data_IF_051581001349
#
_entry.id   IF_051581001349
#
_cell.length_a   1.000
_cell.length_b   1.000
_cell.length_c   1.000
_cell.angle_alpha   90.00
_cell.angle_beta   90.00
_cell.angle_gamma   90.00
#
_symmetry.space_group_name_H-M   'P 1'
#
loop_
_entity.id
_entity.type
_entity.pdbx_description
1 polymer ?
#
# COMPACT_ATOMS: atom_id res chain seq x y z
N UNK A 1 -26.82 -37.44 -1.33
CA UNK A 1 -26.85 -36.12 -1.13
C UNK A 1 -25.32 -36.01 -1.24
N UNK A 2 -24.67 -36.53 -1.70
CA UNK A 2 -23.39 -36.40 -1.88
C UNK A 2 -22.31 -36.04 -3.28
N UNK A 3 -22.92 -35.83 -4.37
CA UNK A 3 -22.45 -35.85 -5.89
C UNK A 3 -22.55 -34.30 -5.95
N UNK A 4 -22.70 -33.63 -5.58
CA UNK A 4 -22.78 -32.15 -6.09
C UNK A 4 -21.51 -31.93 -6.10
N UNK A 5 -20.93 -31.66 -4.77
CA UNK A 5 -19.47 -31.43 -3.89
C UNK A 5 -18.45 -31.73 -5.37
N UNK A 6 -18.34 -33.22 -5.28
CA UNK A 6 -17.41 -33.98 -6.19
C UNK A 6 -17.61 -33.33 -7.91
N UNK A 7 -18.63 -33.13 -8.17
CA UNK A 7 -18.75 -32.16 -9.88
C UNK A 7 -17.99 -30.94 -9.53
N UNK A 8 -18.37 -29.95 -8.74
CA UNK A 8 -17.24 -28.96 -8.09
C UNK A 8 -16.27 -28.87 -8.29
N UNK A 9 -15.41 -29.62 -7.92
CA UNK A 9 -14.31 -30.03 -7.46
C UNK A 9 -13.20 -30.62 -8.86
N UNK A 10 -14.18 -31.07 -10.02
CA UNK A 10 -13.49 -31.44 -11.03
C UNK A 10 -13.55 -30.60 -12.09
N UNK A 11 -14.78 -29.51 -11.85
CA UNK A 11 -15.18 -28.56 -12.82
C UNK A 11 -13.87 -27.19 -12.70
N UNK A 12 -13.45 -27.35 -11.66
CA UNK A 12 -12.06 -26.58 -10.83
C UNK A 12 -10.65 -27.18 -11.00
N UNK A 13 -10.49 -28.41 -11.44
CA UNK A 13 -9.36 -29.76 -11.90
C UNK A 13 -9.26 -28.87 -13.04
N UNK A 14 -9.85 -28.92 -14.13
CA UNK A 14 -10.28 -28.43 -15.43
C UNK A 14 -9.75 -27.12 -16.20
N UNK A 15 -10.30 -26.36 -15.22
CA UNK A 15 -9.87 -24.43 -15.37
C UNK A 15 -8.12 -24.15 -15.47
N UNK A 16 -7.40 -25.29 -14.40
CA UNK A 16 -6.38 -25.09 -13.74
C UNK A 16 -5.24 -25.44 -15.27
N UNK A 17 -5.82 -25.77 -16.26
CA UNK A 17 -4.41 -26.35 -17.05
C UNK A 17 -4.56 -25.35 -18.22
N UNK A 18 -4.72 -24.33 -17.95
CA UNK A 18 -4.06 -22.92 -18.79
C UNK A 18 -2.97 -22.62 -18.50
N UNK A 19 -1.26 -23.16 -18.70
CA UNK A 19 -0.45 -22.31 -17.67
C UNK A 19 -0.62 -21.43 -18.75
N UNK A 20 -0.90 -20.14 -18.45
CA UNK A 20 -0.55 -18.64 -18.95
C UNK A 20 1.12 -19.00 -18.25
N UNK A 21 2.10 -17.97 -18.82
CA UNK A 21 3.35 -17.85 -17.77
C UNK A 21 3.34 -17.14 -17.11
N UNK A 22 3.48 -17.74 -15.58
CA UNK A 22 2.88 -17.06 -14.44
C UNK A 22 4.36 -15.99 -14.27
N UNK A 23 4.47 -15.08 -14.87
CA UNK A 23 5.13 -13.72 -14.25
C UNK A 23 4.76 -13.14 -13.17
N UNK A 24 4.00 -13.91 -11.99
CA UNK A 24 3.77 -12.79 -10.58
C UNK A 24 5.09 -13.18 -10.06
N UNK A 25 5.82 -11.79 -9.98
CA UNK A 25 6.71 -11.99 -8.64
C UNK A 25 5.80 -11.78 -7.47
N UNK A 26 5.75 -12.79 -6.88
CA UNK A 26 4.96 -13.26 -5.57
C UNK A 26 6.50 -12.45 -5.03
N UNK A 27 5.67 -11.05 -4.10
CA UNK A 27 7.21 -10.47 -3.27
C UNK A 27 6.93 -11.84 -2.09
N UNK A 28 8.15 -12.62 -1.33
CA UNK A 28 7.97 -13.20 -0.52
C UNK A 28 8.06 -12.15 0.83
N UNK A 29 6.59 -12.64 1.30
CA UNK A 29 6.24 -11.63 3.02
C UNK A 29 7.46 -12.39 3.61
N UNK A 30 8.03 -11.58 4.17
CA UNK A 30 8.92 -11.64 5.23
C UNK A 30 8.22 -11.21 6.44
N UNK A 31 7.94 -12.11 7.31
CA UNK A 31 7.47 -12.61 8.87
C UNK A 31 8.45 -11.73 9.74
N UNK A 32 9.66 -11.29 9.30
CA UNK A 32 10.36 -11.05 10.32
C UNK A 32 10.49 -9.41 10.08
N UNK A 33 10.34 -8.85 8.66
CA UNK A 33 10.38 -7.43 8.49
C UNK A 33 9.02 -6.54 8.52
N UNK A 34 7.61 -7.37 8.35
CA UNK A 34 6.41 -6.86 8.84
C UNK A 34 5.56 -7.14 9.96
N UNK A 35 5.15 -6.08 10.21
CA UNK A 35 4.27 -5.70 11.35
C UNK A 35 3.04 -7.01 11.11
N UNK A 36 2.74 -8.17 11.99
CA UNK A 36 1.84 -8.92 11.57
C UNK A 36 0.31 -8.21 11.94
N UNK A 37 -0.94 -8.91 11.39
CA UNK A 37 -1.89 -7.84 11.75
C UNK A 37 -2.24 -8.47 13.30
N UNK A 38 -2.55 -7.80 14.00
CA UNK A 38 -2.46 -7.14 15.54
C UNK A 38 -1.60 -7.30 16.75
N UNK A 39 -0.68 -7.47 15.62
CA UNK A 39 1.11 -6.84 16.37
C UNK A 39 1.15 -5.51 16.79
N UNK A 40 1.38 -5.52 18.14
CA UNK A 40 1.60 -4.00 18.41
C UNK A 40 3.26 -3.51 17.89
N UNK A 41 3.18 -2.32 17.65
CA UNK A 41 4.11 -1.70 17.44
C UNK A 41 4.97 -1.29 18.60
N UNK A 42 6.77 -1.30 18.51
CA UNK A 42 7.09 -1.04 19.60
C UNK A 42 7.14 0.65 19.61
N UNK A 43 7.05 1.03 18.47
CA UNK A 43 6.98 3.02 18.59
C UNK A 43 5.66 3.26 18.31
N UNK A 44 6.00 4.32 18.70
CA UNK A 44 4.46 5.45 18.01
C UNK A 44 3.92 5.50 16.50
N UNK A 45 5.44 5.66 15.51
CA UNK A 45 5.17 5.78 14.77
C UNK A 45 6.63 4.76 13.99
N UNK A 46 5.91 4.51 12.92
CA UNK A 46 6.47 3.14 11.87
C UNK A 46 6.75 3.83 10.45
N UNK A 47 7.51 2.89 9.88
CA UNK A 47 7.56 3.17 8.43
C UNK A 47 6.85 1.83 7.84
N UNK A 48 6.10 3.21 7.01
CA UNK A 48 5.14 2.07 6.06
C UNK A 48 4.74 2.33 4.48
N UNK A 49 4.37 1.61 3.67
CA UNK A 49 3.62 2.21 2.57
C UNK A 49 2.07 2.08 2.46
N UNK A 50 1.57 3.46 1.88
CA UNK A 50 0.24 3.54 2.03
C UNK A 50 0.05 4.16 0.86
N UNK A 51 -1.15 4.42 0.44
CA UNK A 51 -2.06 4.87 -0.47
C UNK A 51 -3.51 5.45 -0.05
N UNK A 52 -4.47 6.41 -1.14
CA UNK A 52 -5.09 7.16 -0.58
C UNK A 52 -6.29 5.54 -0.91
N UNK A 53 -7.58 5.70 0.54
CA UNK A 53 -8.51 4.89 0.16
C UNK A 53 -9.11 5.80 -0.96
N UNK A 54 -10.10 4.13 -1.39
CA UNK A 54 -11.16 4.51 -2.51
C UNK A 54 -12.22 3.10 -2.42
N UNK A 55 -13.35 3.78 -1.45
CA UNK A 55 -14.45 2.52 -1.52
C UNK A 55 -15.03 2.05 -3.00
N UNK A 56 -14.16 2.81 -4.04
CA UNK A 56 -14.49 2.12 -5.54
C UNK A 56 -13.43 0.37 -5.85
N UNK A 57 -12.48 0.62 -4.63
CA UNK A 57 -11.70 -0.12 -5.31
C UNK A 57 -11.50 -1.51 -3.86
N UNK A 58 -11.54 -0.69 -2.28
CA UNK A 58 -11.07 -1.10 -1.49
C UNK A 58 -12.68 -1.80 -0.53
N UNK A 59 -14.22 -1.46 -1.21
CA UNK A 59 -15.05 -1.83 -1.05
C UNK A 59 -15.41 -0.65 -0.04
N UNK A 60 -16.70 -0.70 0.12
CA UNK A 60 -17.43 0.75 0.56
C UNK A 60 -17.29 0.34 2.30
N UNK A 61 -16.62 1.48 3.10
CA UNK A 61 -16.07 1.54 4.31
C UNK A 61 -16.80 3.23 4.85
N UNK A 62 -17.61 3.37 5.48
CA UNK A 62 -18.32 4.80 6.06
C UNK A 62 -16.53 5.60 6.33
N UNK A 63 -16.63 7.20 6.01
CA UNK A 63 -15.87 7.57 6.51
C UNK A 63 -14.47 7.40 6.59
N UNK A 64 -13.99 6.72 5.43
CA UNK A 64 -12.19 6.66 4.95
C UNK A 64 -12.03 7.34 3.72
N UNK A 65 -12.89 7.70 2.82
CA UNK A 65 -12.27 8.31 1.60
C UNK A 65 -11.56 9.70 1.38
N UNK A 66 -11.35 10.12 2.86
CA UNK A 66 -10.27 11.33 3.18
C UNK A 66 -8.94 10.80 4.08
N UNK A 67 -9.27 9.18 4.15
CA UNK A 67 -7.71 8.39 4.75
C UNK A 67 -6.95 7.78 4.10
N UNK A 68 -5.32 7.67 4.48
CA UNK A 68 -4.56 6.62 3.54
C UNK A 68 -4.82 5.48 4.61
N UNK A 69 -4.96 4.29 3.51
CA UNK A 69 -5.00 2.74 3.60
C UNK A 69 -3.61 2.58 4.00
N UNK A 70 -3.28 1.90 4.60
CA UNK A 70 -2.02 0.99 5.12
C UNK A 70 -1.62 0.06 4.38
N UNK A 71 -0.56 -0.13 3.32
CA UNK A 71 -0.38 -1.56 2.78
C UNK A 71 0.26 -2.40 3.44
N UNK A 72 1.41 -2.06 4.03
CA UNK A 72 2.33 -2.29 4.32
C UNK A 72 2.85 -1.51 6.06
N UNK A 73 3.20 -2.10 7.26
CA UNK A 73 4.10 -1.44 8.17
C UNK A 73 5.12 -2.05 8.30
N UNK A 74 6.50 -1.73 8.65
CA UNK A 74 8.00 -2.35 9.08
C UNK A 74 8.11 -2.25 10.09
N UNK A 75 8.11 -3.40 10.95
CA UNK A 75 9.01 -3.26 12.19
C UNK A 75 10.29 -3.03 12.02
N UNK A 76 11.11 -3.51 10.94
CA UNK A 76 12.73 -3.23 10.59
C UNK A 76 12.59 -2.49 9.43
N UNK A 77 13.81 -1.92 9.52
CA UNK A 77 13.97 -1.39 8.00
C UNK A 77 15.03 -1.89 7.77
N UNK A 78 14.20 -2.10 5.85
CA UNK A 78 15.44 -2.70 4.73
C UNK A 78 15.17 -2.18 3.61
N UNK A 79 15.86 -1.09 3.15
CA UNK A 79 15.90 -0.34 2.21
C UNK A 79 15.20 -1.07 0.54
N UNK A 80 16.16 -2.65 0.23
CA UNK A 80 16.01 -3.18 -0.59
C UNK A 80 14.52 -3.56 -0.59
N UNK A 81 14.23 -4.21 -0.08
CA UNK A 81 12.58 -5.35 0.42
C UNK A 81 11.82 -3.95 0.53
N UNK A 82 12.19 -2.91 1.31
CA UNK A 82 10.91 -1.68 0.76
C UNK A 82 10.94 -1.23 -0.35
N UNK A 83 11.83 -1.00 -0.93
CA UNK A 83 11.98 -0.25 -2.26
C UNK A 83 11.28 -1.15 -3.67
N UNK A 84 11.75 -2.38 -3.32
CA UNK A 84 11.54 -3.43 -4.19
C UNK A 84 9.62 -4.15 -4.24
N UNK A 85 8.92 -3.73 -3.00
CA UNK A 85 7.77 -3.69 -2.17
C UNK A 85 6.83 -2.30 -3.11
N UNK A 86 7.32 -1.22 -2.65
CA UNK A 86 6.99 0.05 -3.40
C UNK A 86 6.66 0.12 -4.90
N UNK A 87 8.31 -0.34 -5.60
CA UNK A 87 8.24 -0.45 -6.95
C UNK A 87 6.92 -1.50 -7.61
N UNK A 88 6.60 -2.69 -7.08
CA UNK A 88 6.16 -3.70 -6.89
C UNK A 88 4.25 -3.07 -6.83
N UNK A 89 4.00 -2.26 -6.40
CA UNK A 89 2.91 -1.88 -5.67
C UNK A 89 2.72 -0.70 -6.97
N UNK A 90 4.00 0.51 -7.34
CA UNK A 90 3.21 1.39 -8.12
C UNK A 90 3.24 0.53 -9.97
N UNK A 91 3.87 -0.44 -10.14
CA UNK A 91 3.60 -1.18 -11.30
C UNK A 91 2.05 -1.40 -11.30
N UNK A 92 1.76 -2.42 -10.51
CA UNK A 92 0.71 -2.76 -10.35
C UNK A 92 -0.55 -1.54 -10.67
N UNK A 93 -0.24 -0.18 -9.82
CA UNK A 93 -1.56 1.00 -10.27
C UNK A 93 -0.41 1.44 -12.17
N UNK A 94 0.14 1.73 -12.25
CA UNK A 94 0.36 1.82 -13.76
C UNK A 94 -0.07 1.01 -14.59
N UNK A 95 0.42 -0.26 -14.94
CA UNK A 95 -0.35 -1.36 -15.88
C UNK A 95 -1.63 -1.33 -15.67
N UNK A 96 -2.79 -1.20 -14.30
CA UNK A 96 -3.86 -1.04 -14.18
C UNK A 96 -4.89 0.13 -14.52
N UNK A 97 -3.79 1.39 -14.60
CA UNK A 97 -4.57 2.73 -14.97
C UNK A 97 -5.50 2.71 -15.75
N UNK A 98 -6.04 2.27 -16.84
CA UNK A 98 -7.14 2.03 -17.25
C UNK A 98 -8.10 1.65 -17.30
N UNK A 99 -8.26 0.85 -16.17
CA UNK A 99 -8.99 0.32 -15.21
C UNK A 99 -9.91 0.96 -13.87
N UNK A 100 -8.82 2.26 -13.37
CA UNK A 100 -8.60 2.64 -12.30
C UNK A 100 -10.14 3.54 -12.08
N UNK A 101 -11.03 3.11 -11.54
CA UNK A 101 -12.49 4.21 -10.60
C UNK A 101 -11.59 5.65 -10.17
N UNK A 102 -12.63 6.58 -10.63
CA UNK A 102 -12.34 7.57 -10.08
C UNK A 102 -12.76 7.62 -8.74
N UNK A 103 -11.39 8.82 -7.81
CA UNK A 103 -12.18 8.60 -6.33
C UNK A 103 -13.49 9.56 -6.25
N UNK A 104 -14.36 9.51 -5.20
CA UNK A 104 -15.17 10.29 -4.56
C UNK A 104 -15.23 12.02 -4.43
N UNK A 105 -13.73 12.36 -3.90
CA UNK A 105 -13.41 13.34 -3.96
C UNK A 105 -12.26 13.74 -4.26
N UNK A 106 -10.81 13.27 -4.23
CA UNK A 106 -9.59 13.61 -5.43
C UNK A 106 -9.91 13.38 -6.36
N UNK A 107 -10.33 15.23 -7.09
CA UNK A 107 -10.38 15.20 -8.77
C UNK A 107 -9.06 14.63 -9.45
N UNK A 108 -8.11 14.76 -8.56
CA UNK A 108 -6.78 14.35 -9.72
C UNK A 108 -6.16 13.22 -9.56
N UNK A 109 -7.29 11.87 -9.18
CA UNK A 109 -6.66 11.05 -8.41
C UNK A 109 -5.94 10.10 -9.14
N UNK A 110 -6.64 10.16 -10.38
CA UNK A 110 -5.72 9.21 -11.45
C UNK A 110 -4.38 9.73 -11.92
N UNK A 111 -4.04 10.72 -12.15
CA UNK A 111 -2.74 11.79 -11.99
C UNK A 111 -1.88 11.42 -10.88
N UNK A 112 -2.54 10.87 -9.66
CA UNK A 112 -1.60 10.63 -8.11
C UNK A 112 -0.96 9.72 -8.23
N UNK A 113 -1.77 8.55 -8.63
CA UNK A 113 -1.76 6.93 -8.38
C UNK A 113 -0.73 6.61 -9.91
N UNK A 114 -0.70 7.89 -10.97
CA UNK A 114 0.16 6.83 -12.23
C UNK A 114 1.63 7.56 -11.86
N UNK A 115 1.32 8.08 -10.45
CA UNK A 115 3.10 8.52 -10.47
C UNK A 115 4.07 7.23 -10.10
N UNK A 116 4.94 7.41 -10.99
CA UNK A 116 5.96 6.46 -10.35
C UNK A 116 6.30 6.25 -9.15
N UNK A 117 6.40 7.52 -8.34
CA UNK A 117 6.75 7.94 -6.98
C UNK A 117 5.61 8.09 -6.03
N UNK A 118 4.36 7.60 -6.60
CA UNK A 118 3.11 7.19 -5.62
C UNK A 118 3.15 6.85 -4.38
N UNK A 119 3.45 5.47 -4.61
CA UNK A 119 3.51 4.39 -3.34
C UNK A 119 5.17 4.71 -2.86
N UNK A 120 5.38 5.46 -1.64
CA UNK A 120 6.60 5.06 -0.91
C UNK A 120 6.46 5.38 0.12
N UNK A 121 8.22 4.80 0.82
CA UNK A 121 8.01 5.04 1.91
C UNK A 121 7.80 6.08 2.63
N UNK A 122 7.24 5.93 3.85
CA UNK A 122 6.58 7.25 4.96
C UNK A 122 6.44 6.80 6.39
N UNK A 123 6.75 7.82 6.98
CA UNK A 123 7.04 7.78 8.55
C UNK A 123 5.11 7.86 8.94
N UNK A 124 4.75 7.06 9.54
CA UNK A 124 3.26 7.71 9.87
C UNK A 124 2.60 6.53 10.93
N UNK A 125 1.81 7.04 11.94
CA UNK A 125 0.75 7.09 12.96
C UNK A 125 -0.35 5.95 12.63
N UNK A 126 -0.03 4.54 12.50
CA UNK A 126 -0.78 3.70 11.70
C UNK A 126 -2.52 3.15 13.45
N UNK A 127 -3.39 3.43 12.92
CA UNK A 127 -5.00 3.02 13.70
C UNK A 127 -5.72 2.10 13.12
N UNK A 128 -5.50 0.78 14.13
CA UNK A 128 -6.63 0.01 13.70
C UNK A 128 -8.31 0.52 13.69
N UNK A 129 -8.30 0.05 12.76
CA UNK A 129 -10.26 0.48 13.08
C UNK A 129 -11.06 -1.08 13.01
N UNK A 130 -11.74 -1.02 14.16
CA UNK A 130 -12.88 -2.24 14.19
C UNK A 130 -13.81 -2.97 13.27
N UNK A 131 -13.60 -2.07 11.88
CA UNK A 131 -13.78 -2.98 11.04
C UNK A 131 -12.61 -3.91 10.05
N UNK A 132 -11.44 -3.76 10.48
CA UNK A 132 -10.22 -3.98 10.26
C UNK A 132 -9.39 -3.87 9.68
N UNK A 133 -9.58 -2.75 8.94
CA UNK A 133 -8.46 -1.75 8.14
C UNK A 133 -7.53 -1.15 8.88
N UNK A 134 -6.21 -0.84 8.52
CA UNK A 134 -5.61 -0.25 8.58
C UNK A 134 -5.13 1.36 8.43
N UNK A 135 -5.49 2.75 8.98
CA UNK A 135 -5.31 3.48 8.15
C UNK A 135 -4.16 4.65 8.73
N UNK A 136 -3.46 5.61 8.62
CA UNK A 136 -2.40 6.18 9.06
C UNK A 136 -2.34 7.50 8.34
N UNK A 137 -1.94 8.27 9.38
CA UNK A 137 -1.43 9.62 9.45
C UNK A 137 0.04 9.61 9.47
N UNK A 138 0.41 10.19 7.95
CA UNK A 138 1.35 10.82 7.44
C UNK A 138 2.12 11.54 8.67
N UNK A 139 3.15 11.69 8.96
CA UNK A 139 4.64 12.87 9.73
C UNK A 139 5.46 13.08 8.54
N UNK A 140 5.60 12.28 7.46
CA UNK A 140 7.01 13.05 6.78
C UNK A 140 6.61 14.04 6.34
N UNK A 141 5.07 14.78 6.15
CA UNK A 141 5.29 15.76 4.90
C UNK A 141 5.79 17.13 6.18
N UNK A 142 5.94 16.71 7.37
CA UNK A 142 6.06 17.79 8.39
C UNK A 142 7.49 17.77 8.30
N UNK A 143 8.45 16.84 8.34
CA UNK A 143 9.98 16.07 7.93
C UNK A 143 10.11 17.14 7.14
N UNK A 144 9.59 16.76 6.11
CA UNK A 144 10.15 17.79 4.83
C UNK A 144 10.25 19.05 4.39
N UNK A 145 9.42 19.39 4.85
CA UNK A 145 9.16 21.08 5.16
C UNK A 145 10.38 21.13 6.21
N UNK A 146 10.44 20.59 7.36
CA UNK A 146 11.29 21.28 7.76
C UNK A 146 12.83 21.15 7.55
N UNK A 147 12.96 19.87 6.94
CA UNK A 147 14.65 19.48 5.92
C UNK A 147 15.05 20.53 4.61
N UNK A 148 13.55 21.17 4.29
CA UNK A 148 13.78 21.46 3.36
C UNK A 148 14.42 23.40 3.67
N UNK A 149 13.34 23.86 5.06
CA UNK A 149 13.98 25.03 5.35
C UNK A 149 15.65 25.19 6.07
N UNK A 150 15.69 23.53 6.74
CA UNK A 150 17.58 23.64 7.18
C UNK A 150 18.24 24.08 6.34
N UNK A 151 17.96 23.13 4.38
CA UNK A 151 18.65 22.97 4.06
C UNK A 151 19.06 24.07 2.99
N UNK A 152 17.87 25.38 3.16
CA UNK A 152 17.79 26.95 2.50
C UNK A 152 18.64 27.65 3.70
N UNK A 153 18.83 26.90 4.68
CA UNK A 153 19.33 27.91 5.78
C UNK A 153 20.77 27.61 5.66
N UNK A 154 21.62 26.36 5.66
CA UNK A 154 22.56 25.82 5.27
C UNK A 154 23.52 26.59 4.25
N UNK A 155 22.62 26.78 2.98
CA UNK A 155 22.81 27.15 1.66
C UNK A 155 23.49 28.75 1.69
N UNK A 156 22.36 29.34 2.50
CA UNK A 156 22.64 31.09 2.58
C UNK A 156 24.00 31.43 3.67
N UNK A 157 24.68 29.86 4.28
CA UNK A 157 25.58 30.29 5.29
C UNK A 157 26.68 29.74 4.23
N UNK A 158 26.82 29.24 3.30
CA UNK A 158 27.55 28.44 2.76
C UNK A 158 28.43 30.09 1.91
N UNK A 159 27.47 30.97 0.67
CA UNK A 159 27.44 31.85 0.12
C UNK A 159 27.70 33.26 1.25
#
# INVERSE_FOLDING_TARGET
MADIIELAFQAERLSNNNEQPDTTSSIDYDDEILLNYGEKSKTKYNIVLCEHYNGRIHGPVDRLEDQFLVISCFKKYDYDYISEMAEFYNDNYFNRFKQVTPHAFIRNYKSIITNENYIQPEIAECHYLTSGECICIKKTFWLRILQRKLKNLYKKKRD
#
